data_IF_799910537129
#
_entry.id   IF_799910537129
#
_cell.length_a   1.000
_cell.length_b   1.000
_cell.length_c   1.000
_cell.angle_alpha   90.00
_cell.angle_beta   90.00
_cell.angle_gamma   90.00
#
_symmetry.space_group_name_H-M   'P 1'
#
loop_
_entity.id
_entity.type
_entity.pdbx_description
1 polymer ?
#
# COMPACT_ATOMS: atom_id res chain seq x y z
N UNK A 1 -48.95 -41.73 13.62
CA UNK A 1 -47.21 -42.33 12.34
C UNK A 1 -47.94 -42.28 11.20
N UNK A 2 -47.39 -42.04 10.33
CA UNK A 2 -45.69 -41.69 9.93
C UNK A 2 -45.21 -40.22 8.95
N UNK A 3 -44.71 -40.13 9.41
CA UNK A 3 -43.62 -38.62 9.06
C UNK A 3 -43.21 -38.94 7.44
N UNK A 4 -43.57 -38.08 6.38
CA UNK A 4 -43.09 -37.56 4.84
C UNK A 4 -43.24 -36.50 4.81
N UNK A 5 -42.45 -35.48 5.79
CA UNK A 5 -42.11 -34.19 5.43
C UNK A 5 -40.65 -33.34 5.44
N UNK A 6 -40.17 -34.27 4.13
CA UNK A 6 -38.72 -34.10 4.24
C UNK A 6 -38.59 -34.16 2.46
N UNK A 7 -38.47 -32.46 1.95
CA UNK A 7 -37.95 -32.53 0.50
C UNK A 7 -38.45 -31.06 -0.17
N UNK A 8 -38.23 -29.75 0.92
CA UNK A 8 -38.79 -28.80 0.13
C UNK A 8 -38.16 -27.82 0.85
N UNK A 9 -36.79 -27.62 1.20
CA UNK A 9 -35.90 -26.79 2.60
C UNK A 9 -34.35 -26.69 2.29
N UNK A 10 -34.18 -26.95 0.74
CA UNK A 10 -32.85 -27.13 0.52
C UNK A 10 -32.10 -26.25 -0.74
N UNK A 11 -33.53 -26.32 -1.61
CA UNK A 11 -33.18 -24.74 -2.63
C UNK A 11 -33.05 -23.82 -2.63
N UNK A 12 -33.96 -23.36 -1.40
CA UNK A 12 -33.74 -21.82 -1.21
C UNK A 12 -32.90 -21.02 -0.26
N UNK A 13 -31.70 -21.76 0.11
CA UNK A 13 -30.82 -21.76 1.19
C UNK A 13 -29.76 -21.84 0.50
N UNK A 14 -29.75 -22.48 -0.74
CA UNK A 14 -28.43 -22.47 -1.35
C UNK A 14 -28.07 -21.08 -2.63
N UNK A 15 -29.45 -20.71 -2.94
CA UNK A 15 -29.19 -19.19 -4.11
C UNK A 15 -28.80 -17.93 -2.62
N UNK A 16 -29.69 -18.02 -1.54
CA UNK A 16 -29.33 -16.76 -1.22
C UNK A 16 -27.76 -17.01 -0.50
N UNK A 17 -27.39 -17.93 -0.11
CA UNK A 17 -25.61 -18.10 -0.14
C UNK A 17 -24.69 -17.86 -0.82
N UNK A 18 -25.21 -18.04 -2.33
CA UNK A 18 -24.45 -17.59 -3.40
C UNK A 18 -24.15 -16.28 -4.08
N UNK A 19 -25.26 -15.86 -3.54
CA UNK A 19 -25.79 -14.15 -3.71
C UNK A 19 -24.67 -13.25 -3.20
N UNK A 20 -24.51 -13.98 -1.34
CA UNK A 20 -24.12 -13.34 -0.10
C UNK A 20 -22.45 -13.70 -0.60
N UNK A 21 -21.55 -14.35 -1.21
CA UNK A 21 -20.52 -14.91 -1.69
C UNK A 21 -20.59 -13.83 -3.21
N UNK A 22 -21.00 -13.21 -3.91
CA UNK A 22 -20.71 -13.01 -5.04
C UNK A 22 -21.04 -11.52 -4.67
N UNK A 23 -21.49 -10.89 -3.40
CA UNK A 23 -21.51 -9.24 -2.77
C UNK A 23 -20.44 -9.16 -1.95
N UNK A 24 -19.72 -10.48 -1.47
CA UNK A 24 -18.52 -10.23 -0.68
C UNK A 24 -17.36 -10.36 -0.96
N UNK A 25 -17.82 -10.51 -2.59
CA UNK A 25 -16.32 -10.64 -3.34
C UNK A 25 -16.34 -9.68 -4.59
N UNK A 26 -16.71 -8.32 -3.80
CA UNK A 26 -15.78 -7.20 -5.13
C UNK A 26 -13.95 -7.55 -4.86
N UNK A 27 -13.56 -8.04 -5.69
CA UNK A 27 -12.27 -8.17 -5.69
C UNK A 27 -11.92 -6.65 -5.35
N UNK A 28 -11.58 -6.31 -4.17
CA UNK A 28 -10.77 -5.53 -3.43
C UNK A 28 -9.83 -4.97 -4.26
N UNK A 29 -10.53 -4.06 -4.97
CA UNK A 29 -10.01 -3.55 -6.52
C UNK A 29 -8.41 -2.85 -5.71
N UNK A 30 -7.49 -3.70 -5.96
CA UNK A 30 -6.51 -3.57 -5.34
C UNK A 30 -5.77 -2.57 -5.37
N UNK A 31 -6.37 -1.26 -4.16
CA UNK A 31 -5.50 -0.19 -4.28
C UNK A 31 -4.09 -0.03 -3.79
N UNK A 32 -3.50 -0.37 -4.78
CA UNK A 32 -1.70 0.01 -5.26
C UNK A 32 -1.46 0.92 -4.76
N UNK A 33 -0.23 0.82 -3.68
CA UNK A 33 0.38 2.37 -3.06
C UNK A 33 1.88 1.64 -3.27
N UNK A 34 2.45 2.32 -3.86
CA UNK A 34 3.72 2.58 -3.68
C UNK A 34 4.68 4.27 -3.67
N UNK A 35 6.12 3.76 -2.94
CA UNK A 35 6.73 5.54 -2.95
C UNK A 35 7.90 4.86 -3.63
N UNK A 36 8.56 5.85 -4.05
CA UNK A 36 10.02 5.90 -4.70
C UNK A 36 10.69 7.26 -4.03
N UNK A 37 11.87 6.23 -3.82
CA UNK A 37 13.31 7.47 -3.55
C UNK A 37 14.48 8.07 -4.61
N UNK A 38 14.33 8.65 -4.73
CA UNK A 38 15.54 9.49 -5.60
C UNK A 38 16.85 10.58 -4.59
N UNK A 39 18.19 10.70 -5.32
CA UNK A 39 18.63 11.25 -4.77
C UNK A 39 18.15 13.05 -5.62
N UNK A 40 18.70 13.58 -4.61
CA UNK A 40 18.04 15.04 -5.49
C UNK A 40 19.24 15.98 -5.18
N UNK A 41 19.31 16.70 -6.59
CA UNK A 41 20.00 17.76 -6.85
C UNK A 41 20.91 18.48 -6.12
N UNK A 42 20.29 18.75 -5.06
CA UNK A 42 20.22 19.51 -3.38
C UNK A 42 20.78 18.60 -2.61
N UNK A 43 21.73 19.06 -1.89
CA UNK A 43 22.91 19.04 -0.76
C UNK A 43 21.76 18.55 0.08
N UNK A 44 21.67 16.98 0.71
CA UNK A 44 21.06 16.44 1.95
C UNK A 44 19.55 16.39 1.71
N UNK A 45 18.73 16.65 0.41
CA UNK A 45 17.37 16.50 0.57
C UNK A 45 17.51 14.97 -0.39
N UNK A 46 16.33 14.68 -0.78
CA UNK A 46 15.96 13.12 -1.57
C UNK A 46 14.69 13.44 -2.31
N UNK A 47 14.33 13.29 -3.56
CA UNK A 47 12.91 13.38 -4.21
C UNK A 47 11.84 11.97 -3.72
N UNK A 48 10.77 12.23 -2.99
CA UNK A 48 10.44 11.79 -2.26
C UNK A 48 8.57 12.07 -3.05
N UNK A 49 8.39 10.21 -3.58
CA UNK A 49 7.38 10.31 -4.65
C UNK A 49 6.56 9.25 -3.81
N UNK A 50 5.45 9.37 -3.94
CA UNK A 50 4.06 8.63 -3.55
C UNK A 50 3.22 8.10 -4.52
N UNK A 51 2.83 7.17 -4.88
CA UNK A 51 2.12 6.75 -5.93
C UNK A 51 0.66 5.73 -5.11
N UNK A 52 -0.18 5.90 -5.52
CA UNK A 52 -1.61 5.08 -5.17
C UNK A 52 -2.79 5.20 -6.79
N UNK A 53 -2.73 3.51 -7.05
CA UNK A 53 -3.81 3.54 -7.37
C UNK A 53 -4.99 3.08 -7.60
N UNK A 54 -6.16 3.37 -7.91
CA UNK A 54 -7.44 2.84 -8.17
C UNK A 54 -7.96 2.64 -9.44
N UNK A 55 -9.38 1.97 -9.12
CA UNK A 55 -9.53 1.92 -10.59
C UNK A 55 -10.20 2.78 -11.15
N UNK A 56 -9.77 3.39 -12.48
CA UNK A 56 -9.73 4.91 -13.21
C UNK A 56 -9.74 5.75 -12.31
N UNK A 57 -8.36 5.71 -11.25
CA UNK A 57 -8.04 6.62 -10.44
C UNK A 57 -6.67 6.57 -10.08
N UNK A 58 -5.21 7.53 -10.59
CA UNK A 58 -4.44 7.45 -10.61
C UNK A 58 -3.68 9.12 -9.87
N UNK A 59 -3.08 8.83 -8.50
CA UNK A 59 -3.22 9.97 -8.09
C UNK A 59 -1.19 9.84 -7.39
N UNK A 60 -0.29 10.84 -7.56
CA UNK A 60 1.12 11.10 -7.58
C UNK A 60 1.30 12.43 -6.95
N UNK A 61 2.10 12.49 -5.97
CA UNK A 61 2.56 13.40 -5.34
C UNK A 61 4.04 13.13 -4.97
N UNK A 62 5.17 14.18 -5.56
CA UNK A 62 6.35 14.49 -5.43
C UNK A 62 6.68 15.20 -4.75
N UNK A 63 7.73 15.09 -3.62
CA UNK A 63 7.97 16.43 -2.68
C UNK A 63 9.66 16.12 -2.64
N UNK A 64 10.57 17.41 -2.69
CA UNK A 64 12.05 17.27 -2.13
C UNK A 64 11.90 17.45 -0.43
N UNK A 65 12.57 16.78 0.13
CA UNK A 65 12.59 16.42 1.66
C UNK A 65 13.77 16.62 1.98
N UNK A 66 14.32 16.74 3.44
CA UNK A 66 15.64 16.18 3.86
C UNK A 66 15.40 14.84 4.13
N UNK A 67 16.63 14.37 3.76
CA UNK A 67 17.31 13.12 4.44
C UNK A 67 16.90 12.53 5.92
N UNK A 68 17.29 13.79 6.56
CA UNK A 68 16.86 13.79 7.83
C UNK A 68 15.59 13.57 8.59
N UNK A 69 14.42 13.33 7.68
CA UNK A 69 12.93 13.30 7.89
C UNK A 69 12.95 11.79 7.88
N UNK A 70 13.80 10.54 6.92
CA UNK A 70 13.64 9.50 7.03
C UNK A 70 14.03 8.97 8.46
N UNK A 71 13.51 7.83 9.54
CA UNK A 71 13.74 7.22 10.33
C UNK A 71 14.00 6.27 10.38
N UNK A 72 15.48 5.66 10.61
CA UNK A 72 15.52 4.23 10.17
C UNK A 72 16.22 3.59 8.50
N UNK A 73 16.19 4.90 7.71
CA UNK A 73 16.73 4.53 6.53
C UNK A 73 18.19 5.17 6.51
N UNK A 74 19.21 4.16 5.85
CA UNK A 74 20.53 4.56 5.93
C UNK A 74 20.73 4.73 4.34
N UNK A 75 21.84 5.48 3.73
CA UNK A 75 22.22 5.83 2.61
C UNK A 75 22.30 4.34 2.17
N UNK A 76 23.32 3.66 3.19
CA UNK A 76 23.76 2.01 2.47
C UNK A 76 22.79 1.36 1.97
N UNK A 77 21.45 1.45 2.72
CA UNK A 77 20.51 0.59 2.43
C UNK A 77 19.69 1.29 0.81
N UNK A 78 20.05 2.52 0.49
CA UNK A 78 19.57 2.70 -0.75
C UNK A 78 20.33 2.72 -2.09
N UNK A 79 21.83 2.30 -1.68
CA UNK A 79 22.81 2.41 -2.30
C UNK A 79 22.90 0.63 -2.41
N UNK A 80 23.05 -0.25 -1.89
CA UNK A 80 23.26 -1.53 -1.64
C UNK A 80 22.36 -2.83 -2.53
N UNK A 81 20.59 -1.43 -2.63
CA UNK A 81 19.26 -2.10 -2.85
C UNK A 81 19.21 -3.14 -1.18
N UNK A 82 17.55 -3.87 -1.77
CA UNK A 82 17.47 -4.40 -0.81
C UNK A 82 16.23 -4.36 -0.16
N UNK A 83 15.46 -5.22 0.92
CA UNK A 83 14.46 -5.00 1.85
C UNK A 83 14.56 -3.76 3.04
N UNK A 84 13.58 -2.74 2.89
CA UNK A 84 13.83 -1.62 3.09
C UNK A 84 12.56 -1.50 4.28
N UNK A 85 12.64 -1.03 5.28
CA UNK A 85 11.69 -0.38 6.07
C UNK A 85 11.82 0.71 7.37
N UNK A 86 11.08 2.09 6.41
CA UNK A 86 11.66 3.35 7.55
C UNK A 86 10.58 3.97 7.54
N UNK A 87 10.67 4.90 8.31
CA UNK A 87 9.46 5.97 8.66
C UNK A 87 9.71 7.27 7.94
N UNK A 88 8.92 7.85 7.34
CA UNK A 88 9.55 9.55 7.10
C UNK A 88 7.90 10.57 7.98
N UNK A 89 9.16 11.08 8.70
CA UNK A 89 8.38 12.12 9.63
C UNK A 89 7.84 13.90 9.23
N UNK A 90 7.00 13.49 9.07
CA UNK A 90 6.54 15.47 9.02
C UNK A 90 5.66 16.30 10.14
N UNK A 91 5.70 17.21 9.82
CA UNK A 91 4.79 17.85 11.32
C UNK A 91 3.29 17.56 11.35
N UNK A 92 2.46 16.93 9.98
CA UNK A 92 1.37 16.90 9.60
C UNK A 92 1.89 14.94 10.25
N UNK A 93 2.83 14.57 10.47
CA UNK A 93 2.09 12.65 10.96
C UNK A 93 3.44 11.93 10.46
N UNK A 94 3.18 10.68 10.75
CA UNK A 94 4.09 9.92 9.85
C UNK A 94 3.53 8.98 8.85
N UNK A 95 4.40 8.55 8.33
CA UNK A 95 4.15 7.04 7.07
C UNK A 95 5.23 6.42 7.42
N UNK A 96 4.56 5.14 7.63
CA UNK A 96 5.62 3.89 7.48
C UNK A 96 5.77 3.58 6.15
N UNK A 97 6.70 3.08 5.56
CA UNK A 97 7.31 2.86 3.69
C UNK A 97 7.76 1.40 4.35
N UNK A 98 7.25 0.21 3.70
CA UNK A 98 8.16 -0.59 4.15
C UNK A 98 8.39 -1.46 1.95
N UNK A 99 9.05 -2.04 2.10
CA UNK A 99 9.35 -2.26 0.49
C UNK A 99 10.74 -3.10 0.57
N UNK A 100 11.35 -2.91 -0.85
CA UNK A 100 12.73 -3.00 -0.89
C UNK A 100 13.24 -1.96 -2.55
N UNK A 101 14.23 -1.47 -1.86
CA UNK A 101 15.01 -0.63 -2.68
C UNK A 101 15.75 -1.80 -3.76
N UNK A 102 15.33 -1.13 -5.07
CA UNK A 102 15.83 -1.83 -6.30
C UNK A 102 16.15 -1.24 -7.31
N UNK A 103 17.03 -1.23 -8.05
CA UNK A 103 18.06 -0.35 -8.84
C UNK A 103 17.52 -1.07 -9.97
N UNK A 104 16.04 -1.78 -10.79
CA UNK A 104 15.77 -2.02 -12.18
C UNK A 104 15.56 -0.63 -12.70
N UNK A 105 16.20 0.51 -13.44
CA UNK A 105 16.11 1.09 -14.32
C UNK A 105 16.17 2.71 -13.59
N UNK A 106 16.09 3.54 -14.30
CA UNK A 106 16.04 5.28 -13.43
C UNK A 106 15.23 5.59 -12.97
N UNK A 107 14.58 4.44 -12.04
CA UNK A 107 13.00 4.75 -11.45
C UNK A 107 13.73 5.04 -9.62
N UNK A 108 14.88 4.95 -9.66
CA UNK A 108 15.17 4.72 -8.44
C UNK A 108 14.72 3.94 -7.48
N UNK A 109 15.04 3.84 -6.28
CA UNK A 109 14.34 2.95 -5.35
C UNK A 109 13.11 3.18 -5.05
N UNK A 110 12.61 2.19 -5.18
CA UNK A 110 10.54 1.82 -4.95
C UNK A 110 9.98 0.30 -4.02
N UNK A 111 9.19 0.80 -3.13
CA UNK A 111 8.56 -0.17 -2.21
C UNK A 111 7.35 -0.18 -2.58
N UNK A 112 6.46 -0.93 -1.99
CA UNK A 112 4.86 -0.94 -1.75
C UNK A 112 4.34 -0.80 -0.53
N UNK A 113 3.23 -0.06 0.05
CA UNK A 113 2.58 0.05 1.05
C UNK A 113 3.07 0.96 1.93
N UNK A 114 3.05 2.41 1.78
CA UNK A 114 3.31 3.16 2.53
C UNK A 114 2.23 3.46 3.74
N UNK A 115 1.70 3.06 4.93
CA UNK A 115 0.84 3.24 5.94
C UNK A 115 1.14 4.14 6.35
N UNK A 116 -0.17 5.07 6.10
CA UNK A 116 -0.13 6.56 6.96
C UNK A 116 -0.57 6.12 8.49
N UNK A 117 0.32 6.53 9.26
CA UNK A 117 0.19 6.65 10.88
C UNK A 117 -0.15 7.71 11.44
N UNK A 118 -1.37 8.28 10.95
CA UNK A 118 -2.18 9.55 11.54
C UNK A 118 -2.37 9.31 13.23
N UNK A 119 -1.36 9.51 14.03
CA UNK A 119 -1.90 9.81 15.08
C UNK A 119 -2.24 11.33 15.54
N UNK A 120 -3.36 11.33 15.37
CA UNK A 120 -4.29 12.49 16.08
C UNK A 120 -3.78 12.87 17.75
N UNK A 121 -3.42 13.73 17.56
CA UNK A 121 -3.05 14.32 18.97
C UNK A 121 -4.23 15.14 19.17
#
# INVERSE_FOLDING_TARGET
>A
MDKKATTVAIIVGGVLLAVLIATGQAPLQATRQEWKLKSSDSPGMVHFTVERWKPGNHWSTSTDVRFANFRGLSRDTIESGGPAKFEYVQDAGRLLCQGSFSWAGDRGPSGSNPIPNTRRS
#
